data_IF_220014991796
#
_entry.id   IF_220014991796
#
_cell.length_a   1.000
_cell.length_b   1.000
_cell.length_c   1.000
_cell.angle_alpha   90.00
_cell.angle_beta   90.00
_cell.angle_gamma   90.00
#
_symmetry.space_group_name_H-M   'P 1'
#
loop_
_entity.id
_entity.type
_entity.pdbx_description
1 polymer ?
#
# COMPACT_ATOMS: atom_id res chain seq x y z
N UNK A 1 35.57 2.00 19.11
CA UNK A 1 35.69 1.89 17.88
C UNK A 1 33.98 1.60 17.67
N UNK A 2 32.76 2.14 17.78
CA UNK A 2 31.32 1.62 17.56
C UNK A 2 31.37 0.94 16.35
N UNK A 3 30.38 -0.36 16.76
CA UNK A 3 31.13 -1.99 15.98
C UNK A 3 29.47 -1.25 14.87
N UNK A 4 30.43 -1.04 13.86
CA UNK A 4 29.16 -0.62 12.67
C UNK A 4 28.54 -2.47 11.87
N UNK A 5 27.40 -2.68 13.15
CA UNK A 5 26.75 -4.20 12.91
C UNK A 5 26.34 -3.53 11.24
N UNK A 6 26.37 -4.34 10.55
CA UNK A 6 25.40 -4.08 9.08
C UNK A 6 23.83 -3.99 10.04
N UNK A 7 23.44 -3.73 9.86
CA UNK A 7 21.77 -3.78 9.58
C UNK A 7 20.94 -4.89 9.27
N UNK A 8 21.60 -5.68 9.35
CA UNK A 8 21.11 -7.32 8.44
C UNK A 8 19.54 -7.20 8.92
N UNK A 9 18.66 -7.00 7.65
CA UNK A 9 17.54 -7.33 7.15
C UNK A 9 17.12 -8.46 7.46
N UNK A 10 16.61 -9.00 8.26
CA UNK A 10 15.51 -9.83 8.84
C UNK A 10 14.25 -9.73 9.67
N UNK A 11 13.28 -9.70 9.20
CA UNK A 11 12.06 -9.67 10.05
C UNK A 11 10.93 -8.90 9.61
N UNK A 12 10.64 -8.66 8.33
CA UNK A 12 9.87 -8.64 7.38
C UNK A 12 9.24 -10.08 6.54
N UNK A 13 8.28 -10.65 6.97
CA UNK A 13 7.74 -12.34 6.18
C UNK A 13 6.74 -10.88 5.22
N UNK A 14 6.86 -12.02 4.23
CA UNK A 14 5.93 -11.68 2.65
C UNK A 14 4.69 -11.43 3.06
N UNK A 15 3.37 -10.85 2.75
CA UNK A 15 2.57 -10.58 2.66
C UNK A 15 1.95 -11.31 1.58
N UNK A 16 2.01 -12.51 1.12
CA UNK A 16 1.62 -12.99 -0.45
C UNK A 16 0.85 -12.66 -1.12
N UNK A 17 -0.95 -12.72 0.09
CA UNK A 17 -1.88 -12.12 -0.27
C UNK A 17 -2.25 -10.83 -0.19
N UNK A 18 -1.02 -9.83 -0.28
CA UNK A 18 -1.43 -8.68 -0.93
C UNK A 18 -0.97 -8.20 -1.74
N UNK A 19 -2.06 -7.45 -2.74
CA UNK A 19 -2.02 -7.23 -4.41
C UNK A 19 -1.58 -5.55 -4.23
N UNK A 20 -1.01 -4.97 -5.50
CA UNK A 20 -0.25 -3.73 -5.53
C UNK A 20 -1.23 -2.78 -6.80
N UNK A 21 -1.98 -1.66 -6.69
CA UNK A 21 -1.98 -0.95 -7.90
C UNK A 21 -1.52 0.25 -7.66
N UNK A 22 -0.73 0.92 -9.15
CA UNK A 22 -0.57 2.00 -8.98
C UNK A 22 -1.63 2.80 -9.90
N UNK A 23 -1.79 4.29 -9.28
CA UNK A 23 -2.60 4.87 -10.12
C UNK A 23 -1.69 6.28 -10.23
N UNK A 24 -1.07 6.22 -12.23
CA UNK A 24 -0.12 7.24 -12.46
C UNK A 24 -0.50 8.41 -13.11
N UNK A 25 0.26 9.85 -12.93
CA UNK A 25 -0.20 10.86 -13.96
C UNK A 25 -0.98 11.73 -12.72
N UNK A 26 -1.45 13.03 -13.68
CA UNK A 26 -1.02 13.92 -12.57
C UNK A 26 -2.60 14.22 -12.45
N UNK A 27 -3.31 13.75 -13.21
CA UNK A 27 -5.16 13.38 -12.55
C UNK A 27 -5.78 12.32 -11.27
N UNK A 28 -4.15 11.74 -11.14
CA UNK A 28 -4.40 10.21 -10.25
C UNK A 28 -4.96 10.86 -8.79
N UNK A 29 -4.80 11.78 -8.30
CA UNK A 29 -5.57 12.15 -6.99
C UNK A 29 -7.13 12.44 -7.56
N UNK A 30 -7.35 13.30 -8.27
CA UNK A 30 -8.40 13.54 -8.49
C UNK A 30 -9.76 12.65 -9.39
N UNK A 31 -8.93 11.48 -9.74
CA UNK A 31 -9.38 10.51 -10.50
C UNK A 31 -10.28 9.57 -9.04
N UNK A 32 -9.09 9.08 -8.39
CA UNK A 32 -9.34 8.22 -7.19
C UNK A 32 -10.16 8.91 -6.18
N UNK A 33 -10.22 10.53 -6.27
CA UNK A 33 -11.03 11.03 -5.34
C UNK A 33 -12.57 11.24 -5.97
N UNK A 34 -12.64 10.94 -7.06
CA UNK A 34 -14.14 10.52 -8.23
C UNK A 34 -14.80 9.24 -7.85
N UNK A 35 -13.26 8.13 -7.87
CA UNK A 35 -14.28 7.01 -7.45
C UNK A 35 -14.10 5.94 -6.43
N UNK A 36 -13.53 6.28 -5.40
CA UNK A 36 -13.43 5.52 -3.84
C UNK A 36 -14.24 6.73 -2.82
N UNK A 37 -14.72 5.83 -1.99
CA UNK A 37 -15.69 6.42 -0.91
C UNK A 37 -14.53 7.67 0.18
N UNK A 38 -13.53 7.95 0.12
CA UNK A 38 -12.56 9.42 0.99
C UNK A 38 -11.94 10.28 0.01
N UNK A 39 -11.78 11.61 0.92
CA UNK A 39 -11.13 12.48 0.13
C UNK A 39 -10.14 12.37 0.22
N UNK A 40 -9.65 11.99 -1.39
CA UNK A 40 -8.26 11.44 -1.29
C UNK A 40 -7.67 12.91 -1.81
N UNK A 41 -8.02 14.18 -2.19
CA UNK A 41 -7.73 15.35 -2.17
C UNK A 41 -7.03 16.05 -0.96
N UNK A 42 -8.02 15.93 -0.25
CA UNK A 42 -7.38 16.24 1.11
C UNK A 42 -6.48 15.58 1.87
N UNK A 43 -5.99 14.54 1.27
CA UNK A 43 -5.00 13.61 1.96
C UNK A 43 -3.39 14.48 1.55
N UNK A 44 -2.69 14.53 2.75
CA UNK A 44 -1.00 15.10 1.97
C UNK A 44 -0.64 14.33 1.50
N UNK A 45 0.33 14.45 0.92
CA UNK A 45 1.61 13.69 0.15
C UNK A 45 1.80 13.09 1.19
N UNK A 46 3.05 12.09 0.71
CA UNK A 46 3.31 10.90 1.77
C UNK A 46 2.65 10.73 2.94
N UNK A 47 1.24 10.25 2.75
CA UNK A 47 0.34 9.54 3.43
C UNK A 47 -0.63 8.91 2.81
N UNK A 48 -0.94 8.26 3.86
CA UNK A 48 -1.69 6.94 3.90
C UNK A 48 -3.33 6.76 4.67
N UNK A 49 -4.49 6.71 4.03
CA UNK A 49 -5.58 6.12 4.62
C UNK A 49 -6.14 5.08 4.02
N UNK A 50 -7.12 4.62 5.43
CA UNK A 50 -8.64 3.56 4.78
C UNK A 50 -9.40 4.23 3.70
N UNK A 51 -9.81 3.78 2.46
CA UNK A 51 -10.63 3.61 1.68
C UNK A 51 -11.11 2.19 0.82
N UNK A 52 -12.61 2.66 0.67
CA UNK A 52 -13.20 1.68 0.10
C UNK A 52 -13.64 2.23 -1.64
N UNK A 53 -14.07 1.10 -2.40
CA UNK A 53 -14.61 1.63 -3.92
C UNK A 53 -15.52 0.05 -4.04
N UNK A 54 -16.72 1.43 -3.86
CA UNK A 54 -17.81 1.06 -3.84
C UNK A 54 -19.19 0.87 -5.37
N UNK A 55 -19.95 0.21 -5.78
CA UNK A 55 -20.82 -0.07 -6.84
C UNK A 55 -21.95 1.10 -6.69
N UNK A 56 -22.36 1.39 -8.08
CA UNK A 56 -23.39 2.67 -7.87
C UNK A 56 -24.82 2.30 -6.78
N UNK A 57 -24.63 0.99 -6.67
CA UNK A 57 -25.66 0.50 -5.28
C UNK A 57 -25.26 0.55 -3.63
N UNK A 58 -24.26 1.16 -3.38
CA UNK A 58 -23.43 1.40 -2.53
C UNK A 58 -22.93 -0.30 -2.03
N UNK A 59 -23.08 -0.81 -2.67
CA UNK A 59 -22.11 -2.11 -2.32
C UNK A 59 -20.82 -2.01 -2.29
N UNK A 60 -20.08 -2.63 -1.37
CA UNK A 60 -18.34 -2.22 -1.47
C UNK A 60 -17.83 -3.49 -2.30
N UNK A 61 -17.08 -3.22 -3.41
CA UNK A 61 -16.51 -3.85 -4.70
C UNK A 61 -14.86 -4.18 -3.63
N UNK A 62 -14.17 -2.97 -2.77
CA UNK A 62 -12.98 -3.72 -2.25
C UNK A 62 -12.71 -2.60 -1.13
N UNK A 63 -12.06 -3.26 0.11
CA UNK A 63 -11.46 -2.40 1.21
C UNK A 63 -9.94 -1.91 0.77
N UNK A 64 -9.09 -0.93 0.89
CA UNK A 64 -7.70 -1.06 0.62
C UNK A 64 -6.91 0.24 1.46
N UNK A 65 -6.20 -0.16 1.49
CA UNK A 65 -5.32 0.85 1.83
C UNK A 65 -4.79 1.83 0.88
N UNK A 66 -4.61 3.39 0.92
CA UNK A 66 -4.89 4.29 -0.22
C UNK A 66 -3.80 5.14 0.33
N UNK A 67 -2.69 5.11 -0.55
CA UNK A 67 -1.09 5.59 0.01
C UNK A 67 -1.06 6.39 -1.48
N UNK A 68 -1.21 8.28 -1.09
CA UNK A 68 -0.43 9.43 -1.54
C UNK A 68 1.00 9.42 -1.71
N UNK A 69 1.43 8.83 -2.88
CA UNK A 69 3.24 9.05 -2.00
C UNK A 69 3.81 9.73 -2.83
N UNK A 70 3.23 10.78 -3.81
CA UNK A 70 3.26 12.02 -4.67
C UNK A 70 2.64 13.13 -5.18
N UNK A 71 2.66 13.81 -5.46
CA UNK A 71 1.50 14.28 -6.14
C UNK A 71 0.95 13.91 -7.78
N UNK A 72 1.73 13.11 -8.47
CA UNK A 72 1.13 12.20 -9.71
C UNK A 72 0.58 10.91 -9.28
N UNK A 73 0.92 10.02 -8.25
CA UNK A 73 1.08 9.05 -7.84
C UNK A 73 0.41 8.75 -6.56
N UNK A 74 -0.11 7.46 -6.65
CA UNK A 74 -1.28 6.58 -6.27
C UNK A 74 -0.72 5.25 -5.77
N UNK A 75 -0.68 4.60 -4.50
CA UNK A 75 -0.54 3.34 -4.27
C UNK A 75 -2.20 2.75 -3.58
N UNK A 76 -2.33 1.63 -4.57
CA UNK A 76 -3.67 0.85 -3.91
C UNK A 76 -2.68 -0.29 -2.84
N UNK A 77 -3.06 -0.75 -1.69
CA UNK A 77 -2.56 -2.31 -1.30
C UNK A 77 -3.81 -2.71 -0.67
N UNK A 78 -4.24 -3.48 -1.36
CA UNK A 78 -5.11 -4.93 -1.43
C UNK A 78 -4.32 -5.68 -0.63
N UNK A 79 -5.59 -5.85 0.45
CA UNK A 79 -4.98 -6.77 1.47
C UNK A 79 -5.63 -8.61 1.06
N UNK A 80 -6.54 -8.12 0.15
CA UNK A 80 -7.16 -9.88 -0.03
C UNK A 80 -8.07 -8.89 -1.69
N UNK A 81 -8.38 -9.85 -2.29
CA UNK A 81 -9.48 -9.52 -3.68
C UNK A 81 -8.42 -9.67 -5.23
N UNK A 82 -8.41 -9.34 -6.09
CA UNK A 82 -8.43 -9.32 -7.86
C UNK A 82 -7.64 -7.87 -8.14
N UNK A 83 -6.67 -7.75 -7.84
CA UNK A 83 -6.06 -6.40 -8.75
C UNK A 83 -6.10 -6.23 -10.38
N UNK A 84 -6.05 -7.36 -10.84
CA UNK A 84 -6.39 -7.46 -12.41
C UNK A 84 -8.06 -6.94 -12.53
N UNK A 85 -8.42 -7.63 -12.17
CA UNK A 85 -10.33 -7.43 -12.02
C UNK A 85 -10.10 -6.16 -11.41
N UNK A 86 -10.03 -5.79 -10.16
CA UNK A 86 -10.02 -3.80 -9.81
C UNK A 86 -9.51 -2.96 -11.00
N UNK A 87 -8.37 -3.64 -11.67
CA UNK A 87 -7.41 -2.38 -12.61
C UNK A 87 -8.51 -2.38 -13.74
N UNK A 88 -9.08 -3.69 -14.51
CA UNK A 88 -9.87 -3.37 -15.70
C UNK A 88 -11.34 -3.04 -15.67
N UNK A 89 -11.64 -3.23 -13.87
CA UNK A 89 -13.23 -2.13 -14.03
C UNK A 89 -12.82 -0.69 -13.79
N UNK A 90 -11.52 -0.22 -13.26
CA UNK A 90 -11.41 1.00 -12.74
C UNK A 90 -11.20 2.05 -14.16
N UNK A 91 -9.97 0.79 -15.40
CA UNK A 91 -9.57 1.86 -16.69
C UNK A 91 -10.87 2.16 -17.53
N UNK A 92 -12.02 1.56 -17.13
CA UNK A 92 -13.44 1.78 -17.81
C UNK A 92 -14.12 3.22 -17.74
N UNK A 93 -13.86 4.28 -16.12
CA UNK A 93 -13.83 5.21 -16.08
C UNK A 93 -12.67 5.84 -16.11
N UNK A 94 -11.62 5.71 -16.55
CA UNK A 94 -10.82 6.63 -17.13
C UNK A 94 -10.90 7.51 -18.43
N UNK A 95 -11.80 8.43 -18.13
CA UNK A 95 -12.21 9.00 -19.58
C UNK A 95 -11.97 10.48 -19.70
N UNK A 96 -10.73 11.08 -20.51
CA UNK A 96 -10.46 11.95 -20.44
C UNK A 96 -9.36 12.33 -19.27
N UNK A 97 -8.54 11.86 -18.46
CA UNK A 97 -7.72 11.66 -17.90
C UNK A 97 -6.68 11.37 -18.00
N UNK A 98 -5.78 12.00 -17.75
CA UNK A 98 -4.12 11.66 -17.50
C UNK A 98 -4.13 10.72 -16.51
N UNK A 99 -4.34 9.64 -16.42
CA UNK A 99 -3.63 8.89 -15.47
C UNK A 99 -3.63 7.10 -16.15
N UNK A 100 -2.72 6.32 -15.71
CA UNK A 100 -2.44 4.90 -16.08
C UNK A 100 -2.39 4.45 -15.07
N UNK A 101 -2.74 2.63 -14.90
CA UNK A 101 -3.62 2.19 -13.95
C UNK A 101 -2.84 0.55 -13.80
N UNK A 102 -1.88 0.18 -13.33
CA UNK A 102 -1.00 -0.38 -13.48
C UNK A 102 -0.68 -1.62 -12.08
N UNK A 103 -1.33 -3.10 -12.16
CA UNK A 103 -1.12 -4.16 -11.32
C UNK A 103 0.55 -3.90 -10.89
N UNK A 104 1.25 -3.50 -9.94
CA UNK A 104 2.48 -3.53 -9.35
C UNK A 104 2.92 -5.27 -8.87
N UNK A 105 3.30 -6.21 -10.04
CA UNK A 105 3.47 -7.36 -9.55
C UNK A 105 5.18 -7.00 -9.46
N UNK A 106 5.91 -6.27 -9.77
CA UNK A 106 7.35 -6.13 -9.64
C UNK A 106 7.63 -5.39 -7.77
N UNK A 107 6.85 -5.46 -7.18
CA UNK A 107 7.03 -5.07 -5.91
C UNK A 107 6.18 -5.65 -5.04
N UNK A 108 6.78 -5.85 -3.55
CA UNK A 108 6.43 -7.11 -2.51
C UNK A 108 5.89 -6.50 -1.77
N UNK A 109 4.32 -6.94 -0.87
CA UNK A 109 4.34 -6.31 0.44
C UNK A 109 4.50 -7.07 1.70
N UNK A 110 5.65 -6.63 2.78
CA UNK A 110 5.68 -7.06 3.71
C UNK A 110 5.56 -6.76 4.81
N UNK A 111 5.63 -7.46 6.30
CA UNK A 111 5.11 -6.70 7.52
C UNK A 111 5.73 -6.66 8.67
N UNK A 112 5.64 -6.63 9.49
CA UNK A 112 6.67 -7.03 11.22
C UNK A 112 5.77 -6.38 12.48
N UNK A 113 5.64 -7.33 13.57
CA UNK A 113 5.18 -6.87 14.51
C UNK A 113 5.71 -5.75 15.28
N UNK A 114 6.73 -4.72 15.12
CA UNK A 114 7.57 -4.06 15.58
C UNK A 114 6.78 -2.66 15.03
N UNK A 115 7.60 -1.70 15.42
CA UNK A 115 7.40 -0.40 15.36
C UNK A 115 7.86 0.35 14.02
N UNK A 116 8.02 0.77 13.44
CA UNK A 116 7.99 1.55 11.91
C UNK A 116 9.50 2.30 12.64
N UNK A 117 10.33 2.91 11.65
CA UNK A 117 11.55 3.13 11.99
C UNK A 117 11.33 4.77 12.05
N UNK A 118 10.29 5.07 11.01
CA UNK A 118 10.55 6.51 10.41
C UNK A 118 9.42 6.83 10.21
N UNK A 119 8.04 6.21 9.71
CA UNK A 119 6.78 5.95 9.56
C UNK A 119 5.87 6.03 10.92
N UNK A 120 5.20 7.37 10.73
CA UNK A 120 4.21 7.60 12.02
C UNK A 120 2.73 7.77 11.80
N UNK A 121 2.22 6.95 12.60
CA UNK A 121 0.36 7.71 12.06
C UNK A 121 0.43 7.25 10.66
N UNK A 122 -0.56 8.15 10.02
CA UNK A 122 -0.59 8.40 8.41
C UNK A 122 0.35 8.54 7.80
N UNK A 123 1.42 9.05 8.18
CA UNK A 123 2.58 9.81 7.60
C UNK A 123 3.77 8.51 7.38
N UNK A 124 3.92 8.11 5.42
CA UNK A 124 4.70 7.32 5.52
C UNK A 124 6.34 7.79 5.77
N UNK A 125 7.11 6.84 5.45
CA UNK A 125 8.67 7.08 4.97
C UNK A 125 8.91 6.54 3.44
N UNK A 126 9.96 6.93 3.01
CA UNK A 126 10.89 7.05 1.71
C UNK A 126 11.81 6.48 1.86
N UNK A 127 12.07 5.56 1.41
CA UNK A 127 13.72 4.87 1.54
C UNK A 127 14.11 4.70 -0.19
N UNK A 128 14.43 5.02 -0.63
CA UNK A 128 14.80 5.22 -2.22
C UNK A 128 13.19 4.77 -2.54
N UNK A 129 13.98 3.09 -3.01
CA UNK A 129 12.13 2.64 -3.86
C UNK A 129 11.40 1.93 -2.85
N UNK A 130 11.30 1.85 -1.22
CA UNK A 130 10.79 1.32 -0.71
C UNK A 130 9.91 2.31 0.02
N UNK A 131 8.62 1.99 0.76
CA UNK A 131 7.89 2.73 1.39
C UNK A 131 7.78 1.90 2.76
N UNK A 132 7.64 2.86 3.88
CA UNK A 132 7.07 2.08 5.36
C UNK A 132 6.00 2.91 5.51
N UNK A 133 5.22 2.15 6.19
CA UNK A 133 3.90 2.38 6.77
C UNK A 133 3.69 2.33 8.36
N UNK A 134 3.27 3.13 9.28
CA UNK A 134 2.43 2.73 10.08
C UNK A 134 1.53 2.28 10.21
N UNK A 135 1.22 0.90 10.42
CA UNK A 135 -0.02 0.51 10.44
C UNK A 135 -0.24 -0.32 11.73
N UNK A 136 0.08 -0.34 12.82
CA UNK A 136 -0.51 -0.82 14.13
C UNK A 136 -0.80 0.63 15.25
N UNK A 137 -0.84 0.30 16.26
CA UNK A 137 -1.09 0.98 17.30
C UNK A 137 -0.12 0.64 18.78
N UNK A 138 -0.54 1.63 19.58
CA UNK A 138 0.75 1.73 20.60
C UNK A 138 0.82 0.25 21.10
N UNK A 139 -1.08 -0.53 21.34
CA UNK A 139 -0.91 -1.79 21.98
C UNK A 139 0.08 -3.13 21.34
N UNK A 140 -0.34 -2.95 19.62
CA UNK A 140 0.20 -3.90 18.66
C UNK A 140 0.95 -3.04 17.14
N UNK A 141 2.31 -2.43 18.09
CA UNK A 141 2.64 -2.15 16.62
C UNK A 141 2.92 -3.05 15.70
N UNK A 142 2.84 -2.37 14.58
CA UNK A 142 2.75 -2.78 13.39
C UNK A 142 3.67 -2.11 12.59
N UNK A 143 4.63 -2.49 11.54
CA UNK A 143 4.87 -2.08 10.49
C UNK A 143 4.87 -2.55 8.97
N UNK A 144 4.53 -1.75 7.90
CA UNK A 144 4.05 -2.43 6.69
C UNK A 144 5.11 -1.94 5.80
N UNK A 145 5.80 -2.57 4.67
CA UNK A 145 6.58 -2.14 3.94
C UNK A 145 6.47 -3.01 2.36
N UNK A 146 6.50 -1.85 1.33
CA UNK A 146 6.47 -2.14 -0.05
C UNK A 146 7.85 -1.90 -0.42
N UNK A 147 8.51 -2.82 -1.63
CA UNK A 147 10.19 -2.76 -1.82
C UNK A 147 9.69 -3.54 -3.08
N UNK A 148 10.78 -3.05 -4.24
CA UNK A 148 11.27 -3.92 -5.10
C UNK A 148 10.92 -5.28 -4.90
N UNK A 149 10.54 -6.17 -5.45
CA UNK A 149 10.89 -7.64 -5.60
C UNK A 149 11.91 -8.39 -5.43
N UNK A 150 13.13 -7.68 -6.19
CA UNK A 150 14.47 -7.89 -5.41
C UNK A 150 15.25 -7.63 -4.37
N UNK A 151 14.45 -6.89 -3.56
CA UNK A 151 15.36 -6.08 -2.77
C UNK A 151 15.62 -6.76 -1.37
N UNK A 152 14.90 -7.93 -1.12
CA UNK A 152 14.44 -8.47 -0.30
C UNK A 152 13.90 -10.27 -0.84
N UNK A 153 14.95 -11.31 -0.20
CA UNK A 153 13.83 -12.86 0.31
C UNK A 153 12.86 -12.53 1.02
N UNK A 154 11.88 -11.90 1.46
CA UNK A 154 11.01 -12.15 2.03
C UNK A 154 10.26 -13.27 2.32
N UNK A 155 10.48 -14.14 3.17
CA UNK A 155 10.15 -15.39 3.10
C UNK A 155 8.70 -15.37 3.34
N UNK A 156 7.90 -16.61 2.59
CA UNK A 156 6.52 -16.31 2.54
C UNK A 156 6.81 -17.60 3.69
N UNK A 157 5.87 -16.78 4.45
CA UNK A 157 5.18 -17.66 6.18
C UNK A 157 3.86 -17.45 6.03
N UNK A 158 3.01 -18.44 5.91
CA UNK A 158 1.72 -18.52 6.39
C UNK A 158 1.58 -18.53 7.53
N UNK A 159 1.74 -18.93 8.04
CA UNK A 159 1.49 -18.70 10.18
C UNK A 159 1.75 -16.83 10.30
N UNK A 160 2.80 -16.56 9.78
CA UNK A 160 2.67 -14.65 9.96
C UNK A 160 1.80 -14.43 9.33
N UNK A 161 1.66 -14.57 8.01
CA UNK A 161 0.23 -14.05 6.99
C UNK A 161 -0.93 -14.07 7.49
N UNK A 162 -1.21 -15.11 8.22
CA UNK A 162 -2.36 -15.63 9.44
C UNK A 162 -2.50 -15.17 10.91
N UNK A 163 -1.25 -14.91 11.48
CA UNK A 163 -1.59 -13.60 12.40
C UNK A 163 -1.31 -12.48 12.21
N UNK A 164 -1.07 -12.27 11.30
CA UNK A 164 -0.93 -10.69 10.41
C UNK A 164 -2.38 -9.74 10.11
N UNK A 165 -3.06 -11.06 9.70
CA UNK A 165 -4.79 -11.12 9.35
C UNK A 165 -5.64 -10.96 10.64
N UNK A 166 -5.05 -11.44 11.62
CA UNK A 166 -5.82 -11.53 13.25
C UNK A 166 -6.00 -10.70 13.90
N UNK A 167 -4.66 -9.78 13.90
CA UNK A 167 -3.74 -9.49 14.72
C UNK A 167 -4.59 -7.21 14.22
#
# INVERSE_FOLDING_TARGET
MPDNLPMDFNGFPRLSGHQLLSLDGPDAAAFAHAQFSSDVTALPVRHWQWSAWLSAKGRTIAVFQLIRVDEERIVLVLADGDADAIASQLQRFVFRRKVTIAVRADRIVAGSFTAPEAASGAAIAVHGETLELDVGSDALPRTLRIAPLDDHPASDDASFALAWRQS
#
